data_IF_428508703518
#
_entry.id   IF_428508703518
#
_cell.length_a   1.000
_cell.length_b   1.000
_cell.length_c   1.000
_cell.angle_alpha   90.00
_cell.angle_beta   90.00
_cell.angle_gamma   90.00
#
_symmetry.space_group_name_H-M   'P 1'
#
loop_
_entity.id
_entity.type
_entity.pdbx_description
1 polymer ?
#
# COMPACT_ATOMS: atom_id res chain seq x y z
N UNK A 1 0.58 10.45 12.71
CA UNK A 1 0.97 9.81 13.68
C UNK A 1 0.09 9.64 15.55
N UNK A 2 0.24 8.67 15.47
CA UNK A 2 -0.31 8.26 17.19
C UNK A 2 0.45 7.15 17.82
N UNK A 3 0.22 7.32 19.20
CA UNK A 3 -0.07 6.12 20.14
C UNK A 3 -0.55 4.75 19.35
N UNK A 4 -0.01 3.55 19.29
CA UNK A 4 -1.07 1.89 20.07
C UNK A 4 -2.43 2.38 20.07
N UNK A 5 -3.67 1.98 19.50
CA UNK A 5 -4.70 1.78 19.81
C UNK A 5 -5.64 2.96 19.35
N UNK A 6 -4.85 4.13 19.13
CA UNK A 6 -5.36 5.82 18.52
C UNK A 6 -6.22 5.89 17.57
N UNK A 7 -6.83 4.57 16.71
CA UNK A 7 -7.23 4.16 15.67
C UNK A 7 -6.87 4.44 14.39
N UNK A 8 -5.56 4.38 14.02
CA UNK A 8 -4.69 5.02 12.79
C UNK A 8 -5.24 3.75 11.69
N UNK A 9 -5.60 2.78 12.27
CA UNK A 9 -5.70 1.60 11.33
C UNK A 9 -7.39 1.94 10.66
N UNK A 10 -7.77 2.35 11.89
CA UNK A 10 -9.49 2.67 11.53
C UNK A 10 -9.61 3.67 10.86
N UNK A 11 -9.03 5.04 10.87
CA UNK A 11 -8.75 5.97 10.00
C UNK A 11 -8.40 5.36 8.60
N UNK A 12 -7.54 4.42 8.16
CA UNK A 12 -7.01 4.39 7.40
C UNK A 12 -8.03 3.11 6.47
N UNK A 13 -8.87 2.42 6.81
CA UNK A 13 -10.22 1.31 7.13
C UNK A 13 -11.00 2.14 6.47
N UNK A 14 -10.80 3.27 6.98
CA UNK A 14 -12.69 4.03 6.05
C UNK A 14 -12.05 5.16 5.01
N UNK A 15 -10.58 5.66 5.19
CA UNK A 15 -10.46 6.29 3.97
C UNK A 15 -9.78 5.02 2.74
N UNK A 16 -9.41 4.11 2.89
CA UNK A 16 -9.31 3.21 1.78
C UNK A 16 -10.95 2.72 1.73
N UNK A 17 -12.16 3.08 2.43
CA UNK A 17 -13.13 2.75 1.99
C UNK A 17 -13.64 0.84 2.35
N UNK A 18 -13.09 0.47 3.31
CA UNK A 18 -12.89 -0.88 3.97
C UNK A 18 -13.99 -0.72 5.05
N UNK A 19 -14.40 0.26 5.52
CA UNK A 19 -15.25 0.54 7.00
C UNK A 19 -15.99 1.81 6.01
N UNK A 20 -16.96 2.03 7.21
CA UNK A 20 -17.68 3.58 6.67
C UNK A 20 -17.58 4.73 7.75
N UNK A 21 -17.57 5.58 7.75
CA UNK A 21 -17.71 6.20 8.95
C UNK A 21 -18.70 6.64 9.50
N UNK A 22 -18.95 6.73 10.96
CA UNK A 22 -20.02 6.91 11.79
C UNK A 22 -20.73 8.02 11.40
N UNK A 23 -19.82 9.44 11.63
CA UNK A 23 -20.19 10.76 10.95
C UNK A 23 -19.00 10.93 9.96
N UNK A 24 -19.61 11.99 9.09
CA UNK A 24 -18.44 13.02 8.11
C UNK A 24 -18.63 12.16 6.84
N UNK A 25 -17.55 12.56 5.92
CA UNK A 25 -17.22 12.25 4.60
C UNK A 25 -15.93 11.84 4.34
N UNK A 26 -16.05 10.94 3.55
CA UNK A 26 -14.92 10.48 2.49
C UNK A 26 -14.54 10.78 1.23
N UNK A 27 -13.79 12.02 0.71
CA UNK A 27 -13.57 12.37 -0.64
C UNK A 27 -12.88 11.55 -0.99
N UNK A 28 -12.57 11.22 -2.51
CA UNK A 28 -11.40 10.36 -2.90
C UNK A 28 -11.84 11.31 -4.68
N UNK A 29 -10.73 12.29 -5.25
CA UNK A 29 -10.51 12.20 -6.50
C UNK A 29 -11.99 13.48 -6.35
N UNK A 30 -12.01 13.85 -5.79
CA UNK A 30 -12.82 15.17 -5.38
C UNK A 30 -14.64 14.49 -5.57
N UNK A 31 -15.20 13.31 -5.21
CA UNK A 31 -16.23 12.60 -5.37
C UNK A 31 -16.85 11.79 -3.71
N UNK A 32 -17.52 12.28 -2.98
CA UNK A 32 -18.02 11.49 -1.99
C UNK A 32 -18.27 10.73 -2.03
N UNK A 33 -17.23 9.71 -1.11
CA UNK A 33 -17.62 8.29 -1.40
C UNK A 33 -18.21 7.95 -0.36
N UNK A 34 -18.83 8.28 0.56
CA UNK A 34 -19.41 8.16 1.80
C UNK A 34 -21.49 8.06 1.15
N UNK A 35 -21.28 8.39 0.14
CA UNK A 35 -23.43 8.37 -0.78
C UNK A 35 -23.18 7.44 -1.53
N UNK A 36 -22.26 6.79 -2.04
CA UNK A 36 -21.84 5.46 -3.01
C UNK A 36 -21.94 3.96 -2.58
N UNK A 37 -22.92 3.44 -3.43
CA UNK A 37 -23.05 1.83 -2.74
C UNK A 37 -21.98 1.17 -3.73
N UNK A 38 -22.53 -0.30 -2.74
CA UNK A 38 -20.93 -1.11 -2.63
C UNK A 38 -20.15 -1.34 -3.95
N UNK A 39 -21.03 -1.44 -4.78
CA UNK A 39 -20.24 -1.79 -5.61
C UNK A 39 -19.59 -0.77 -6.55
N UNK A 40 -20.01 0.49 -6.43
CA UNK A 40 -18.89 1.83 -6.51
C UNK A 40 -17.86 1.79 -5.47
N UNK A 41 -18.11 1.81 -4.51
CA UNK A 41 -17.19 1.42 -3.31
C UNK A 41 -15.58 0.58 -4.20
N UNK A 42 -16.27 -0.72 -4.03
CA UNK A 42 -15.32 -1.86 -4.66
C UNK A 42 -14.72 -1.58 -5.61
N UNK A 43 -15.57 -0.88 -6.79
CA UNK A 43 -14.51 -0.67 -7.97
C UNK A 43 -13.18 1.01 -7.35
N UNK A 44 -13.76 1.60 -6.89
CA UNK A 44 -12.56 2.81 -6.23
C UNK A 44 -11.27 1.96 -5.78
N UNK A 45 -11.90 1.12 -4.48
CA UNK A 45 -10.69 0.33 -3.89
C UNK A 45 -9.78 -0.47 -5.00
N UNK A 46 -10.53 -1.10 -5.83
CA UNK A 46 -9.79 -1.99 -6.56
C UNK A 46 -8.79 -0.96 -8.08
N UNK A 47 -9.15 0.26 -7.98
CA UNK A 47 -8.44 0.69 -9.71
C UNK A 47 -7.47 2.17 -8.67
N UNK A 48 -8.15 2.46 -7.88
CA UNK A 48 -7.77 4.12 -7.08
C UNK A 48 -7.10 4.12 -5.93
N UNK A 49 -6.89 2.97 -5.10
CA UNK A 49 -6.37 2.61 -3.70
C UNK A 49 -5.76 1.43 -3.55
N UNK A 50 -4.27 1.68 -3.34
CA UNK A 50 -3.02 0.78 -2.86
C UNK A 50 -3.26 0.45 -1.25
N UNK A 51 -3.23 -0.38 -0.75
CA UNK A 51 -2.82 -0.81 0.63
C UNK A 51 -1.80 -1.56 1.26
N UNK A 52 -0.92 -1.19 1.88
CA UNK A 52 0.30 -1.96 2.39
C UNK A 52 0.05 -1.78 4.38
N UNK A 53 0.01 -3.11 4.42
CA UNK A 53 0.22 -3.23 6.31
C UNK A 53 1.21 -3.59 6.56
N UNK A 54 1.08 -3.35 7.94
CA UNK A 54 2.62 -4.03 9.13
C UNK A 54 2.95 -5.32 8.63
N UNK A 55 1.56 -5.96 8.08
CA UNK A 55 2.32 -7.59 7.63
C UNK A 55 2.18 -7.77 6.74
N UNK A 56 2.75 -8.22 5.90
CA UNK A 56 2.80 -8.46 4.31
C UNK A 56 1.61 -8.69 3.21
N UNK A 57 1.04 -9.80 4.27
CA UNK A 57 0.12 -10.36 3.68
C UNK A 57 0.29 -10.98 1.96
N UNK A 58 1.33 -11.03 1.83
CA UNK A 58 1.51 -11.77 0.43
C UNK A 58 0.63 -12.82 0.13
N UNK A 59 0.59 -12.99 -0.67
CA UNK A 59 -0.04 -14.83 -1.04
C UNK A 59 0.64 -16.10 -0.95
N UNK A 60 1.00 -17.12 -0.25
CA UNK A 60 1.60 -18.10 -0.07
C UNK A 60 1.98 -18.96 -1.02
N UNK A 61 0.79 -19.04 -1.67
CA UNK A 61 0.53 -20.06 -2.96
C UNK A 61 1.26 -19.38 -3.94
N UNK A 62 1.46 -17.98 -4.46
CA UNK A 62 1.99 -17.34 -5.51
C UNK A 62 3.28 -16.50 -5.45
N UNK A 63 4.46 -16.74 -6.06
CA UNK A 63 5.55 -16.18 -6.23
C UNK A 63 5.56 -14.76 -6.21
N UNK A 64 6.83 -13.87 -6.16
CA UNK A 64 6.52 -12.18 -5.79
C UNK A 64 6.04 -11.68 -7.27
N UNK A 65 5.95 -12.34 -8.49
CA UNK A 65 5.45 -12.06 -9.67
C UNK A 65 4.09 -12.07 -9.59
N UNK A 66 3.29 -13.44 -9.60
CA UNK A 66 1.82 -13.41 -9.84
C UNK A 66 1.48 -12.80 -8.44
N UNK A 67 1.95 -12.56 -7.18
CA UNK A 67 1.11 -11.70 -5.85
C UNK A 67 0.79 -10.04 -6.62
N UNK A 68 2.09 -9.69 -7.88
CA UNK A 68 1.52 -8.22 -8.25
C UNK A 68 0.80 -8.36 -9.82
N UNK A 69 0.54 -9.44 -10.45
CA UNK A 69 -0.30 -9.77 -11.44
C UNK A 69 -1.73 -9.76 -11.19
N UNK A 70 -1.66 -10.64 -10.17
CA UNK A 70 -3.24 -10.87 -9.63
C UNK A 70 -4.18 -9.78 -9.61
N UNK A 71 -3.79 -8.64 -8.84
CA UNK A 71 -4.85 -7.56 -8.76
C UNK A 71 -5.04 -6.91 -10.31
N UNK A 72 -3.97 -7.17 -11.25
CA UNK A 72 -4.13 -6.72 -12.21
C UNK A 72 -5.27 -7.57 -13.61
N UNK A 73 -4.76 -8.53 -13.63
CA UNK A 73 -6.07 -9.84 -14.03
C UNK A 73 -7.20 -9.95 -13.67
N UNK A 74 -7.62 -9.37 -11.93
CA UNK A 74 -8.76 -9.03 -11.48
C UNK A 74 -9.60 -7.76 -12.22
N UNK A 75 -8.63 -6.68 -12.64
CA UNK A 75 -8.79 -5.47 -13.36
C UNK A 75 -9.26 -6.24 -15.01
N UNK A 76 -8.98 -7.04 -15.45
CA UNK A 76 -9.06 -7.21 -16.88
C UNK A 76 -7.53 -7.01 -17.54
N UNK A 77 -6.94 -6.35 -17.03
CA UNK A 77 -5.59 -6.13 -17.40
C UNK A 77 -4.99 -7.67 -18.23
N UNK A 78 -4.60 -7.84 -19.52
CA UNK A 78 -4.24 -9.15 -20.24
C UNK A 78 -3.10 -9.74 -19.31
N UNK A 79 -2.88 -11.07 -19.49
CA UNK A 79 -1.90 -11.28 -18.50
C UNK A 79 -0.39 -11.09 -18.99
N UNK A 80 0.04 -11.10 -20.29
CA UNK A 80 1.09 -10.56 -20.47
C UNK A 80 1.87 -9.03 -20.44
N UNK A 81 0.60 -8.34 -20.04
CA UNK A 81 0.62 -6.32 -19.51
C UNK A 81 0.96 -6.70 -18.09
N UNK A 82 0.03 -7.54 -17.45
CA UNK A 82 0.30 -7.45 -15.99
C UNK A 82 2.17 -8.31 -15.85
N UNK A 83 2.03 -9.19 -16.41
CA UNK A 83 3.55 -9.58 -16.07
C UNK A 83 4.41 -8.55 -16.35
N UNK A 84 4.56 -7.92 -17.69
CA UNK A 84 5.69 -6.72 -17.66
C UNK A 84 5.44 -6.02 -16.95
N UNK A 85 4.66 -5.13 -16.69
CA UNK A 85 4.15 -4.11 -15.41
C UNK A 85 4.72 -4.58 -14.15
N UNK A 86 4.44 -6.25 -13.70
CA UNK A 86 4.78 -6.24 -12.64
C UNK A 86 6.34 -6.51 -12.53
N UNK A 87 7.03 -7.00 -13.75
CA UNK A 87 8.86 -6.78 -13.78
C UNK A 87 9.20 -5.51 -13.71
N UNK A 88 8.69 -4.56 -14.50
CA UNK A 88 8.70 -3.24 -14.29
C UNK A 88 9.06 -2.83 -12.39
N UNK A 89 8.18 -2.88 -12.10
CA UNK A 89 7.81 -2.83 -10.58
C UNK A 89 8.71 -3.22 -9.72
N UNK A 90 8.89 -4.38 -9.83
CA UNK A 90 9.63 -5.47 -9.25
C UNK A 90 11.40 -4.90 -9.61
N UNK A 91 11.96 -4.40 -10.64
CA UNK A 91 12.89 -3.77 -11.00
C UNK A 91 13.22 -2.70 -10.10
N UNK A 92 11.95 -1.88 -10.04
CA UNK A 92 12.31 -0.36 -9.25
C UNK A 92 12.38 -0.55 -8.36
N UNK A 93 12.30 -1.62 -7.52
CA UNK A 93 12.40 -1.88 -5.91
C UNK A 93 13.84 -2.71 -5.77
N UNK A 94 14.06 -3.44 -7.17
CA UNK A 94 15.90 -3.85 -6.73
C UNK A 94 15.36 -5.53 -6.16
N UNK A 95 14.64 -6.10 -6.99
CA UNK A 95 13.96 -7.53 -6.18
C UNK A 95 13.75 -8.56 -7.28
N UNK A 96 13.76 -8.25 -8.71
CA UNK A 96 13.43 -8.74 -9.88
C UNK A 96 14.12 -9.66 -10.27
N UNK A 97 15.02 -10.44 -9.39
CA UNK A 97 15.86 -11.92 -9.22
C UNK A 97 15.41 -12.94 -8.42
N UNK A 98 13.92 -12.14 -7.45
CA UNK A 98 13.41 -12.77 -6.85
C UNK A 98 11.96 -13.06 -7.36
N UNK A 99 11.63 -12.65 -8.36
CA UNK A 99 10.49 -12.67 -9.67
C UNK A 99 9.58 -14.08 -9.11
N UNK A 100 9.70 -15.32 -9.29
CA UNK A 100 9.73 -16.24 -9.22
C UNK A 100 10.16 -17.44 -7.74
N UNK A 101 10.26 -16.80 -6.82
CA UNK A 101 10.48 -16.92 -5.13
C UNK A 101 8.80 -16.98 -4.63
N UNK A 102 8.87 -17.55 -3.67
CA UNK A 102 7.59 -17.71 -3.02
C UNK A 102 7.92 -16.85 -1.61
N UNK A 103 7.06 -16.12 -0.75
CA UNK A 103 6.29 -15.30 0.15
C UNK A 103 8.01 -16.15 0.95
N UNK A 104 7.97 -17.60 1.44
CA UNK A 104 8.84 -18.07 2.63
C UNK A 104 10.20 -17.73 1.82
N UNK A 105 10.54 -17.95 0.69
CA UNK A 105 12.06 -17.81 0.44
C UNK A 105 12.35 -16.45 0.43
N UNK A 106 11.54 -15.13 0.49
CA UNK A 106 12.00 -14.02 0.46
C UNK A 106 12.01 -13.22 2.18
N UNK A 107 13.37 -12.43 2.21
CA UNK A 107 13.30 -11.75 3.25
C UNK A 107 12.23 -10.82 3.78
N UNK A 108 11.83 -10.23 5.02
CA UNK A 108 11.01 -9.91 5.54
C UNK A 108 10.99 -8.29 4.64
N UNK A 109 12.26 -7.80 3.99
CA UNK A 109 12.57 -6.39 3.56
C UNK A 109 12.09 -6.79 2.13
N UNK A 110 12.31 -8.33 1.27
CA UNK A 110 12.12 -8.49 0.40
C UNK A 110 10.72 -8.43 -0.22
N UNK A 111 9.62 -9.32 1.20
CA UNK A 111 8.19 -9.15 0.94
C UNK A 111 7.66 -7.95 1.11
N UNK A 112 8.28 -7.02 2.01
CA UNK A 112 7.27 -5.63 1.98
C UNK A 112 7.68 -4.93 0.40
N UNK A 113 9.11 -4.76 -0.18
CA UNK A 113 9.59 -4.59 -1.08
C UNK A 113 8.04 -4.96 -2.34
N UNK A 114 8.00 -6.18 -2.37
CA UNK A 114 6.68 -7.83 -3.06
C UNK A 114 5.41 -6.41 -3.12
N UNK A 115 5.19 -6.27 -1.65
CA UNK A 115 3.83 -5.65 -1.17
C UNK A 115 3.54 -4.64 -1.42
N UNK A 116 4.69 -3.69 -1.38
CA UNK A 116 5.02 -2.01 -2.32
C UNK A 116 3.98 -2.32 -3.57
N UNK A 117 4.65 -3.31 -4.38
CA UNK A 117 4.58 -3.39 -6.19
C UNK A 117 3.51 -3.62 -6.11
N UNK A 118 2.39 -4.49 -5.36
CA UNK A 118 1.48 -5.25 -5.30
C UNK A 118 0.30 -4.14 -5.17
N UNK A 119 0.11 -3.43 -4.38
CA UNK A 119 0.08 -2.42 -3.79
C UNK A 119 -0.07 -1.00 -4.86
N UNK A 120 0.83 -0.95 -5.90
CA UNK A 120 0.97 -0.07 -6.91
C UNK A 120 0.44 -0.61 -8.34
N UNK A 121 0.09 -2.44 -8.62
CA UNK A 121 0.15 -2.84 -9.56
C UNK A 121 -1.19 -2.25 -10.49
N UNK A 122 -1.96 -1.57 -9.83
CA UNK A 122 -3.36 -1.00 -10.57
C UNK A 122 -3.32 0.39 -10.60
N UNK A 123 -1.97 1.46 -10.65
CA UNK A 123 -1.60 2.85 -10.66
C UNK A 123 -2.52 3.10 -9.87
N UNK A 124 -3.00 3.00 -8.59
CA UNK A 124 -3.65 3.77 -7.82
C UNK A 124 -3.55 5.27 -7.46
N UNK A 125 -4.40 6.03 -7.21
CA UNK A 125 -4.22 7.57 -6.72
C UNK A 125 -3.93 7.89 -5.39
N UNK A 126 -4.29 6.70 -4.53
CA UNK A 126 -4.37 7.09 -3.36
C UNK A 126 -3.27 5.69 -2.88
N UNK A 127 -2.14 5.74 -2.07
CA UNK A 127 -2.00 5.17 -1.20
C UNK A 127 -1.78 4.83 0.38
N UNK A 128 -2.43 3.92 1.10
CA UNK A 128 -2.59 3.89 2.54
C UNK A 128 -1.68 2.73 2.91
N UNK A 129 -0.95 3.40 3.60
CA UNK A 129 0.26 2.61 4.74
C UNK A 129 -0.10 2.26 6.08
N UNK A 130 -0.23 1.10 6.60
CA UNK A 130 -0.09 0.72 8.21
C UNK A 130 1.04 0.40 8.58
N UNK A 131 1.98 1.34 9.58
CA UNK A 131 3.14 0.51 9.65
C UNK A 131 3.74 -0.11 8.83
N UNK A 132 4.61 1.02 7.84
CA UNK A 132 4.37 -0.36 6.56
C UNK A 132 6.27 -0.83 6.22
N UNK A 133 6.73 -0.28 7.85
CA UNK A 133 8.36 -0.91 8.07
C UNK A 133 8.45 -1.29 9.60
N UNK A 134 6.94 -1.71 9.87
CA UNK A 134 7.11 -1.51 11.35
C UNK A 134 7.25 -3.06 12.12
N UNK A 135 7.90 -3.99 11.22
CA UNK A 135 8.06 -5.41 11.37
C UNK A 135 9.87 -5.79 11.16
N UNK A 136 10.30 -4.70 10.70
CA UNK A 136 11.99 -4.59 10.13
C UNK A 136 12.99 -4.61 10.92
N UNK A 137 14.07 -4.81 11.13
CA UNK A 137 14.65 -4.11 11.86
C UNK A 137 15.55 -3.00 10.95
N UNK A 138 15.83 -1.88 12.53
CA UNK A 138 16.14 -0.33 11.86
C UNK A 138 16.86 0.10 10.67
N UNK A 139 17.81 -0.96 10.52
CA UNK A 139 18.92 -0.68 8.91
C UNK A 139 17.91 -1.38 7.86
N UNK A 140 17.10 -1.83 7.82
CA UNK A 140 16.15 -2.50 6.37
C UNK A 140 14.87 -1.61 6.65
N UNK A 141 14.77 -1.86 7.75
CA UNK A 141 13.50 -0.51 7.40
C UNK A 141 13.56 1.17 6.78
N UNK A 142 14.59 1.90 6.97
CA UNK A 142 15.64 2.72 6.72
C UNK A 142 15.72 2.78 5.02
N UNK A 143 16.32 1.76 4.73
CA UNK A 143 16.52 1.49 2.98
C UNK A 143 14.96 1.03 2.58
N UNK A 144 14.12 0.49 3.15
CA UNK A 144 12.62 -0.20 2.68
C UNK A 144 11.83 1.28 2.50
N UNK A 145 12.03 1.99 2.93
CA UNK A 145 11.37 3.18 3.28
C UNK A 145 11.27 4.55 2.48
N UNK A 146 12.87 4.46 1.84
CA UNK A 146 13.60 4.88 1.14
C UNK A 146 12.77 4.81 -0.10
N UNK A 147 12.93 3.25 0.00
CA UNK A 147 12.10 3.08 -1.43
C UNK A 147 10.63 3.12 -1.84
N UNK A 148 9.86 3.39 -0.74
CA UNK A 148 8.69 3.43 -0.85
C UNK A 148 8.29 4.99 -1.02
N UNK A 149 9.12 5.86 -0.27
CA UNK A 149 9.30 7.49 -0.79
C UNK A 149 9.80 7.85 -2.19
N UNK A 150 10.90 6.85 -2.27
CA UNK A 150 11.18 7.26 -3.90
C UNK A 150 9.85 6.76 -4.90
N UNK A 151 8.63 6.07 -4.79
CA UNK A 151 7.93 4.96 -5.51
C UNK A 151 6.85 5.88 -5.59
N UNK A 152 6.51 6.63 -4.05
CA UNK A 152 5.21 7.45 -4.53
C UNK A 152 5.70 8.84 -4.94
N UNK A 153 6.68 9.60 -4.62
CA UNK A 153 7.19 10.55 -5.23
C UNK A 153 7.14 10.70 -6.76
N UNK A 154 7.73 9.40 -7.36
CA UNK A 154 8.24 8.98 -9.03
C UNK A 154 6.78 8.99 -9.72
N UNK A 155 5.73 8.39 -8.98
CA UNK A 155 4.19 7.88 -9.31
C UNK A 155 3.11 9.16 -9.12
N UNK A 156 3.72 10.42 -8.38
CA UNK A 156 2.92 11.13 -8.18
C UNK A 156 1.56 11.18 -7.92
N UNK A 157 1.49 10.18 -7.10
CA UNK A 157 0.10 9.79 -6.50
C UNK A 157 0.40 10.08 -4.52
N UNK A 158 -1.00 10.82 -3.95
CA UNK A 158 -1.04 10.81 -2.61
C UNK A 158 -1.25 9.78 -1.69
N UNK A 159 -0.25 9.85 -0.50
CA UNK A 159 0.37 8.90 0.45
C UNK A 159 -0.55 9.18 1.46
N UNK A 160 -1.23 8.36 2.57
CA UNK A 160 -1.50 8.63 3.91
C UNK A 160 -0.80 7.39 4.50
N UNK A 161 0.30 7.60 5.66
CA UNK A 161 1.26 6.74 6.20
C UNK A 161 0.93 6.72 7.60
N UNK A 162 0.09 5.94 8.06
CA UNK A 162 0.22 5.51 9.82
C UNK A 162 1.43 5.08 10.14
N UNK A 163 2.12 5.60 11.33
CA UNK A 163 3.56 5.44 12.03
C UNK A 163 3.22 5.90 13.41
N UNK A 164 4.01 5.24 13.74
CA UNK A 164 4.79 5.79 15.32
C UNK A 164 5.88 6.12 15.30
N UNK A 165 7.05 5.95 14.76
CA UNK A 165 8.10 6.22 13.95
C UNK A 165 8.23 8.27 13.76
N UNK A 166 8.62 8.70 14.70
CA UNK A 166 8.99 9.96 14.39
C UNK A 166 9.68 11.11 13.08
N UNK A 167 10.73 10.14 13.27
CA UNK A 167 11.71 10.09 12.36
C UNK A 167 11.32 10.15 11.19
N UNK A 168 10.96 8.73 10.53
CA UNK A 168 10.30 8.45 9.40
C UNK A 168 8.77 9.84 8.79
N UNK A 169 8.18 10.07 10.16
CA UNK A 169 7.16 10.98 9.98
C UNK A 169 7.95 12.41 9.52
N UNK A 170 8.78 12.89 9.60
CA UNK A 170 9.06 13.65 9.47
C UNK A 170 9.65 13.73 8.31
N UNK A 171 9.38 13.17 7.14
CA UNK A 171 10.19 13.45 6.09
C UNK A 171 9.13 13.32 5.26
N UNK A 172 8.06 13.38 5.64
CA UNK A 172 6.38 13.73 4.80
C UNK A 172 6.24 15.31 4.68
N UNK A 173 5.75 15.45 4.01
CA UNK A 173 4.97 17.06 3.28
C UNK A 173 4.12 17.36 4.39
N UNK A 174 3.32 16.47 5.21
CA UNK A 174 2.84 17.06 6.45
C UNK A 174 2.54 15.57 6.99
N UNK A 175 2.37 16.30 8.73
CA UNK A 175 2.01 15.31 9.40
C UNK A 175 0.52 15.81 10.07
N UNK A 176 -0.12 15.00 10.51
CA UNK A 176 -1.56 14.69 11.33
C UNK A 176 -1.45 14.36 12.61
N UNK A 177 -1.51 14.36 13.44
CA UNK A 177 -2.10 13.47 15.11
C UNK A 177 -2.95 13.44 15.07
N UNK A 178 -3.12 11.97 15.77
CA UNK A 178 -4.67 12.09 16.02
C UNK A 178 -4.37 11.47 18.07
N UNK A 179 -4.70 12.45 18.50
CA UNK A 179 -5.17 12.57 20.00
C UNK A 179 -6.13 11.62 20.42
N UNK A 180 -6.27 10.57 21.37
CA UNK A 180 -6.75 10.16 22.26
C UNK A 180 -7.71 10.81 22.55
N UNK A 181 -9.16 10.96 21.94
CA UNK A 181 -10.11 11.14 22.46
C UNK A 181 -10.59 11.22 23.85
#
# INVERSE_FOLDING_TARGET
VAPSGAGKSTLLHIAGLLDAPNEGTVTIGGVDMTKIGDRKRTAVRRNDVGFIYQFHHLLPEFNALENIVLPQLANGIAQSLAEEHAVELLTRVGVEARADHRPAALSGGEQQRVAFCRALANNPKLLLADEPTGNLDPGTSERVFGVLMELVRSSGLSALIATHNLELAARMDRIVRLDAG
#
